data_IF_002884384577
#
_entry.id   IF_002884384577
#
_cell.length_a   1.000
_cell.length_b   1.000
_cell.length_c   1.000
_cell.angle_alpha   90.00
_cell.angle_beta   90.00
_cell.angle_gamma   90.00
#
_symmetry.space_group_name_H-M   'P 1'
#
loop_
_entity.id
_entity.type
_entity.pdbx_description
1 polymer ?
#
# COMPACT_ATOMS: atom_id res chain seq x y z
N UNK A 1 -7.61 -0.49 -3.13
CA UNK A 1 -6.71 0.27 -4.28
C UNK A 1 -5.64 -0.45 -5.24
N UNK A 2 -5.52 -0.79 -6.84
CA UNK A 2 -4.95 -1.21 -7.55
C UNK A 2 -3.85 -1.05 -7.05
N UNK A 3 -2.39 -1.57 -7.28
CA UNK A 3 -0.89 -1.18 -7.08
C UNK A 3 -0.67 -0.95 -8.28
N UNK A 4 -0.13 0.01 -8.99
CA UNK A 4 0.33 0.59 -9.82
C UNK A 4 2.06 0.84 -9.79
N UNK A 5 2.75 1.06 -8.87
CA UNK A 5 4.00 0.58 -8.82
C UNK A 5 4.49 0.78 -6.93
N UNK A 6 5.62 -0.10 -6.80
CA UNK A 6 5.78 -0.45 -5.29
C UNK A 6 7.61 0.29 -5.05
N UNK A 7 7.52 1.22 -4.23
CA UNK A 7 8.93 1.81 -3.79
C UNK A 7 9.39 1.42 -2.34
N UNK A 8 10.10 0.65 -2.41
CA UNK A 8 10.84 0.38 -0.73
C UNK A 8 11.69 1.47 -0.17
N UNK A 9 11.56 2.20 1.02
CA UNK A 9 12.77 2.75 1.74
C UNK A 9 13.13 1.82 2.65
N UNK A 10 13.76 1.46 2.37
CA UNK A 10 14.82 0.69 3.82
C UNK A 10 15.26 1.19 4.68
N UNK A 11 15.92 2.30 4.68
CA UNK A 11 15.86 3.54 5.72
C UNK A 11 14.97 3.50 6.91
N UNK A 12 13.61 3.13 6.78
CA UNK A 12 12.03 3.64 7.31
C UNK A 12 11.36 1.89 7.44
N UNK A 13 12.23 0.85 6.80
CA UNK A 13 11.59 -0.43 6.73
C UNK A 13 10.26 -0.08 6.53
N UNK A 14 9.85 0.32 5.31
CA UNK A 14 8.35 0.66 4.89
C UNK A 14 8.65 0.53 3.20
N UNK A 15 7.22 -0.07 2.84
CA UNK A 15 6.89 -0.02 1.02
C UNK A 15 5.89 1.60 1.00
N UNK A 16 6.29 1.57 -0.09
CA UNK A 16 5.33 2.73 -0.56
C UNK A 16 4.65 2.20 -1.66
N UNK A 17 3.31 1.83 -1.55
CA UNK A 17 2.42 1.17 -2.70
C UNK A 17 1.61 2.33 -3.24
N UNK A 18 1.31 2.80 -4.79
CA UNK A 18 1.46 4.00 -5.15
C UNK A 18 0.24 3.22 -6.08
N UNK A 19 -1.15 4.15 -5.53
CA UNK A 19 -2.28 3.53 -7.09
C UNK A 19 -3.24 4.66 -6.67
N UNK A 20 -4.30 3.72 -7.32
CA UNK A 20 -4.83 4.91 -7.09
C UNK A 20 -6.24 4.53 -5.90
N UNK A 21 -6.48 5.07 -5.10
CA UNK A 21 -7.41 5.55 -4.00
C UNK A 21 -8.93 5.42 -4.57
N UNK A 22 -9.63 4.20 -4.53
CA UNK A 22 -11.02 4.24 -4.34
C UNK A 22 -12.29 3.80 -3.34
N UNK A 23 -13.00 4.40 -2.97
CA UNK A 23 -13.92 4.03 -2.01
C UNK A 23 -13.80 4.34 -0.70
N UNK A 24 -13.42 3.71 0.12
CA UNK A 24 -13.43 4.31 1.82
C UNK A 24 -12.11 5.37 2.11
N UNK A 25 -12.42 5.74 3.00
CA UNK A 25 -11.17 6.88 4.16
C UNK A 25 -10.54 5.99 4.32
N UNK A 26 -8.68 6.16 4.02
CA UNK A 26 -8.02 5.24 4.48
C UNK A 26 -7.15 6.22 5.72
N UNK A 27 -6.92 5.74 6.92
CA UNK A 27 -6.33 6.74 8.11
C UNK A 27 -4.92 5.60 8.35
N UNK A 28 -4.11 7.00 8.98
CA UNK A 28 -2.58 6.15 9.39
C UNK A 28 -3.05 5.08 10.20
N UNK A 29 -2.48 4.01 10.84
CA UNK A 29 -2.91 3.09 12.03
C UNK A 29 -3.91 2.16 11.42
N UNK A 30 -4.92 1.94 10.16
CA UNK A 30 -5.64 1.29 9.56
C UNK A 30 -4.77 -0.20 9.46
N UNK A 31 -5.43 -1.45 9.61
CA UNK A 31 -4.57 -2.64 8.98
C UNK A 31 -5.61 -2.61 7.96
N UNK A 32 -4.41 -2.77 6.97
CA UNK A 32 -4.96 -3.44 5.40
C UNK A 32 -4.79 -4.85 5.02
N UNK A 33 -5.66 -5.02 4.23
CA UNK A 33 -5.27 -6.40 3.68
C UNK A 33 -4.79 -6.55 2.09
N UNK A 34 -3.51 -6.92 1.87
CA UNK A 34 -2.69 -6.94 0.48
C UNK A 34 -2.62 -8.56 -0.44
N UNK A 35 -3.91 -8.28 -1.24
CA UNK A 35 -3.74 -9.28 -1.93
C UNK A 35 -3.01 -9.55 -3.04
N UNK A 36 -1.49 -10.27 -3.50
CA UNK A 36 -0.70 -9.94 -4.57
C UNK A 36 -1.70 -10.92 -5.82
N UNK A 37 -1.01 -10.16 -6.73
CA UNK A 37 -1.20 -11.29 -8.21
C UNK A 37 -1.25 -13.02 -8.03
N UNK A 38 -0.67 -13.40 -7.28
CA UNK A 38 -0.52 -14.69 -7.11
C UNK A 38 -1.52 -15.58 -6.16
N UNK A 39 -2.56 -14.47 -5.25
CA UNK A 39 -3.34 -14.61 -4.78
C UNK A 39 -3.11 -14.78 -3.65
N UNK A 40 -1.41 -14.63 -2.66
CA UNK A 40 -1.46 -14.75 -1.64
C UNK A 40 -2.28 -13.50 -1.03
N UNK A 41 -2.53 -13.47 0.79
CA UNK A 41 -3.12 -12.14 1.22
C UNK A 41 -1.85 -11.97 2.71
N UNK A 42 -1.81 -10.68 2.56
CA UNK A 42 -0.81 -10.27 3.39
C UNK A 42 -1.32 -8.96 4.54
N UNK A 43 -1.36 -9.12 5.65
CA UNK A 43 -2.03 -7.98 6.76
C UNK A 43 -0.53 -6.55 7.00
N UNK A 44 -1.07 -5.56 6.77
CA UNK A 44 0.07 -4.54 6.96
C UNK A 44 -0.78 -3.53 7.71
N UNK A 45 -0.34 -2.40 8.64
CA UNK A 45 -0.82 -1.56 8.95
C UNK A 45 -0.07 -0.22 8.20
N UNK A 46 -1.15 0.45 8.06
CA UNK A 46 -0.91 1.65 7.21
C UNK A 46 0.13 2.77 7.98
N UNK A 47 1.13 2.77 7.51
CA UNK A 47 2.43 3.98 8.74
C UNK A 47 2.21 5.23 7.75
N UNK A 48 2.13 5.41 6.91
CA UNK A 48 2.09 6.87 6.13
C UNK A 48 1.35 6.58 4.76
N UNK A 49 0.42 8.64 4.37
CA UNK A 49 -0.32 8.46 3.64
C UNK A 49 0.39 9.48 2.56
N UNK A 50 1.03 9.16 1.25
CA UNK A 50 1.34 10.54 0.42
C UNK A 50 0.42 11.18 -0.57
N UNK A 51 0.46 12.15 -0.84
CA UNK A 51 -0.25 12.94 -1.90
C UNK A 51 0.58 13.94 -2.65
N UNK A 52 1.88 13.43 -2.60
CA UNK A 52 2.56 14.55 -3.25
C UNK A 52 3.27 13.65 -4.75
N UNK A 53 1.54 12.72 -5.32
CA UNK A 53 1.76 11.77 -6.52
C UNK A 53 1.52 12.66 -7.44
N UNK A 54 1.68 12.43 -8.99
CA UNK A 54 0.85 12.60 -10.32
C UNK A 54 -1.03 12.79 -9.63
N UNK A 55 -1.64 13.81 -9.91
CA UNK A 55 -2.97 13.95 -9.17
C UNK A 55 -3.92 12.69 -9.89
N UNK A 56 -4.92 12.27 -8.89
CA UNK A 56 -5.49 11.02 -8.49
C UNK A 56 -4.36 9.53 -8.26
N UNK A 57 -3.20 9.99 -7.34
CA UNK A 57 -2.81 8.90 -7.12
C UNK A 57 -2.10 8.88 -5.61
N UNK A 58 -2.76 8.23 -4.81
CA UNK A 58 -2.36 7.91 -3.49
C UNK A 58 -0.80 6.96 -2.90
N UNK A 59 0.10 7.33 -2.42
CA UNK A 59 0.76 6.51 -1.78
C UNK A 59 0.70 5.90 -0.40
N UNK A 60 0.68 4.80 0.21
CA UNK A 60 0.04 4.23 0.76
C UNK A 60 1.64 3.45 1.65
N UNK A 61 2.10 4.27 2.58
CA UNK A 61 3.54 3.55 3.09
C UNK A 61 2.83 1.91 4.19
N UNK A 62 3.30 0.89 3.55
CA UNK A 62 3.29 -0.37 4.85
C UNK A 62 4.30 -0.69 5.29
N UNK A 63 4.34 -1.28 6.54
CA UNK A 63 5.32 -1.97 7.31
C UNK A 63 5.97 -3.04 6.36
N UNK A 64 7.15 -3.10 6.18
CA UNK A 64 8.31 -4.49 5.29
C UNK A 64 7.76 -5.13 6.15
N UNK A 65 7.88 -6.07 7.53
CA UNK A 65 7.43 -7.04 8.00
C UNK A 65 6.69 -7.99 7.21
N UNK A 66 5.54 -7.42 6.45
CA UNK A 66 4.35 -8.04 5.68
C UNK A 66 4.62 -9.00 4.84
N UNK A 67 6.39 -9.24 3.97
CA UNK A 67 6.81 -9.18 2.78
C UNK A 67 6.94 -8.67 1.91
N UNK A 68 7.34 -8.72 0.55
CA UNK A 68 7.75 -7.96 -0.64
C UNK A 68 6.16 -7.99 -1.15
N UNK A 69 5.43 -6.93 -1.28
CA UNK A 69 4.43 -6.40 -2.40
C UNK A 69 4.99 -6.56 -3.98
N UNK A 70 4.66 -7.11 -4.64
CA UNK A 70 4.95 -6.59 -6.30
C UNK A 70 3.58 -6.06 -6.91
N UNK A 71 3.47 -4.82 -7.83
CA UNK A 71 2.21 -4.10 -9.00
C UNK A 71 1.86 -4.94 -8.99
N UNK A 72 0.46 -4.63 -9.28
CA UNK A 72 -0.39 -5.04 -9.73
C UNK A 72 -1.42 -6.16 -8.41
N UNK A 73 -0.44 -5.67 -7.04
CA UNK A 73 -1.38 -6.23 -6.02
C UNK A 73 -2.83 -5.31 -5.64
N UNK A 74 -3.78 -5.70 -4.85
CA UNK A 74 -4.99 -5.48 -4.31
C UNK A 74 -4.89 -5.10 -2.89
N UNK A 75 -4.85 -3.68 -2.23
CA UNK A 75 -5.00 -3.36 -1.22
C UNK A 75 -6.54 -3.03 -0.89
N UNK A 76 -6.67 -3.52 0.15
CA UNK A 76 -8.54 -4.12 0.68
C UNK A 76 -8.35 -3.21 1.64
N UNK A 77 -9.27 -2.31 1.45
CA UNK A 77 -9.08 -1.00 2.36
C UNK A 77 -10.20 -1.99 3.57
N UNK A 78 -10.04 -1.46 5.22
CA UNK A 78 -11.24 -1.25 5.69
C UNK A 78 -12.33 -1.16 5.53
#
# INVERSE_FOLDING_TARGET
MTVDSVHRLPSRHLQILVGRLAGETVRVGDEVVVRTPEGRELTAAVRTIELHLPPGLTGLGLDVRVGDVPAGSTVLLP
#
